data_IF_744970612220
#
_entry.id   IF_744970612220
#
_cell.length_a   1.000
_cell.length_b   1.000
_cell.length_c   1.000
_cell.angle_alpha   90.00
_cell.angle_beta   90.00
_cell.angle_gamma   90.00
#
_symmetry.space_group_name_H-M   'P 1'
#
loop_
_entity.id
_entity.type
_entity.pdbx_description
1 polymer ?
#
# COMPACT_ATOMS: atom_id res chain seq x y z
N UNK A 1 5.31 10.94 5.14
CA UNK A 1 3.93 10.08 5.09
C UNK A 1 4.46 8.77 5.84
N UNK A 2 3.93 8.38 7.11
CA UNK A 2 4.36 7.23 8.02
C UNK A 2 3.65 5.86 7.33
N UNK A 3 3.78 5.23 6.38
CA UNK A 3 2.95 4.28 6.52
C UNK A 3 3.92 2.75 7.13
N UNK A 4 2.69 2.27 8.00
CA UNK A 4 3.57 0.85 8.77
C UNK A 4 2.54 -0.58 8.25
N UNK A 5 3.92 -1.34 8.15
CA UNK A 5 3.45 -2.92 7.79
C UNK A 5 2.34 -3.51 8.61
N UNK A 6 1.09 -3.96 7.51
CA UNK A 6 -0.71 -3.68 8.19
C UNK A 6 -1.15 -3.11 7.84
N UNK A 7 -0.56 -1.74 7.45
CA UNK A 7 -1.60 -0.26 6.96
C UNK A 7 -2.55 -1.21 5.98
N UNK A 8 -3.74 -0.29 5.60
CA UNK A 8 -4.71 -0.88 4.54
C UNK A 8 -4.87 0.51 3.60
N UNK A 9 -4.12 0.67 2.31
CA UNK A 9 -4.34 1.25 1.36
C UNK A 9 -4.63 1.38 0.18
N UNK A 10 -4.90 2.54 -0.83
CA UNK A 10 -5.08 2.68 -2.27
C UNK A 10 -4.46 2.93 -3.26
N UNK A 11 -4.22 2.22 -3.78
CA UNK A 11 -3.50 2.39 -5.54
C UNK A 11 -4.16 2.36 -6.11
N UNK A 12 -4.49 4.02 -6.72
CA UNK A 12 -5.56 4.23 -7.88
C UNK A 12 -7.32 3.54 -7.51
N UNK A 13 -7.51 2.85 -8.12
CA UNK A 13 -8.90 2.19 -7.54
C UNK A 13 -8.80 1.04 -7.24
N UNK A 14 -7.40 0.49 -6.96
CA UNK A 14 -7.52 -0.65 -6.18
C UNK A 14 -7.36 -0.96 -4.60
N UNK A 15 -7.51 -1.87 -3.92
CA UNK A 15 -7.33 -1.50 -2.46
C UNK A 15 -5.79 -2.77 -1.94
N UNK A 16 -5.08 -2.35 -1.18
CA UNK A 16 -4.09 -2.98 -0.81
C UNK A 16 -3.40 -2.88 0.35
N UNK A 17 -2.88 -4.20 1.00
CA UNK A 17 -1.78 -3.72 2.72
C UNK A 17 -0.53 -3.86 2.32
N UNK A 18 -0.09 -2.83 3.37
CA UNK A 18 1.69 -2.76 3.59
C UNK A 18 2.27 -4.20 4.26
N UNK A 19 2.80 -4.93 3.21
CA UNK A 19 3.92 -6.13 3.61
C UNK A 19 5.22 -5.69 3.72
N UNK A 20 5.99 -4.71 3.38
CA UNK A 20 6.96 -4.33 3.95
C UNK A 20 7.36 -2.48 3.50
N UNK A 21 8.17 -1.97 4.16
CA UNK A 21 8.19 -0.25 4.01
C UNK A 21 10.19 -0.13 3.52
N UNK A 22 10.67 -0.42 2.64
CA UNK A 22 11.89 0.26 2.23
C UNK A 22 11.96 1.68 2.12
N UNK A 23 13.05 2.42 1.65
CA UNK A 23 13.10 3.94 2.33
C UNK A 23 12.56 4.65 0.91
N UNK A 24 12.46 3.77 0.22
CA UNK A 24 11.38 4.46 -1.02
C UNK A 24 10.27 3.37 -1.54
N UNK A 25 10.19 2.39 -1.17
CA UNK A 25 9.28 1.05 -2.16
C UNK A 25 8.48 0.35 -1.02
N UNK A 26 7.51 0.44 -1.63
CA UNK A 26 6.42 -0.51 -0.84
C UNK A 26 6.11 -1.57 -1.37
N UNK A 27 5.99 -2.63 -0.87
CA UNK A 27 5.50 -3.96 -1.64
C UNK A 27 3.46 -3.93 -0.91
N UNK A 28 2.52 -4.27 -1.96
CA UNK A 28 1.27 -4.12 -1.81
C UNK A 28 1.17 -4.96 -2.36
N UNK A 29 0.33 -5.87 -1.55
CA UNK A 29 -0.65 -7.11 -2.42
C UNK A 29 -2.40 -6.73 -2.57
N UNK A 30 -2.49 -6.64 -4.19
CA UNK A 30 -3.89 -6.15 -4.72
C UNK A 30 -4.74 -7.34 -4.18
N UNK A 31 -6.14 -6.62 -4.53
CA UNK A 31 -7.22 -7.51 -4.23
C UNK A 31 -7.60 -8.59 -5.07
N UNK A 32 -6.54 -9.23 -6.20
CA UNK A 32 -6.32 -9.77 -7.64
C UNK A 32 -5.63 -10.44 -6.79
N UNK A 33 -4.78 -10.47 -5.65
CA UNK A 33 -3.45 -11.40 -5.24
C UNK A 33 -2.13 -11.41 -5.84
N UNK A 34 -2.26 -10.31 -6.38
CA UNK A 34 -0.85 -10.09 -7.34
C UNK A 34 -0.08 -8.76 -6.05
N UNK A 35 1.21 -9.32 -6.32
CA UNK A 35 1.69 -8.66 -5.34
C UNK A 35 2.76 -6.96 -6.29
N UNK A 36 2.63 -5.96 -5.80
CA UNK A 36 3.33 -4.78 -6.61
C UNK A 36 4.10 -3.90 -5.89
N UNK A 37 4.93 -3.43 -6.33
CA UNK A 37 6.03 -2.41 -5.65
C UNK A 37 5.65 -1.46 -6.04
N UNK A 38 5.60 -0.04 -5.36
CA UNK A 38 4.98 1.24 -5.85
C UNK A 38 5.66 2.47 -4.60
N UNK A 39 5.66 3.52 -5.47
CA UNK A 39 6.52 4.61 -4.21
C UNK A 39 4.90 5.53 -3.01
N UNK A 40 5.61 5.87 -2.27
CA UNK A 40 4.23 6.33 -0.48
C UNK A 40 4.10 7.14 -1.70
N UNK A 41 3.95 8.11 -2.46
CA UNK A 41 3.44 8.99 -3.01
C UNK A 41 2.00 8.66 -3.88
N UNK A 42 2.29 7.09 -4.47
CA UNK A 42 1.34 6.46 -5.38
C UNK A 42 0.10 6.02 -4.37
N UNK A 43 0.13 6.12 -3.03
CA UNK A 43 -0.52 5.08 -2.42
C UNK A 43 -1.73 6.51 -1.55
N UNK A 44 -2.50 6.16 -1.46
CA UNK A 44 -3.94 7.02 -0.57
C UNK A 44 -4.10 5.98 0.83
N UNK A 45 -4.19 6.57 1.69
CA UNK A 45 -4.29 5.98 3.18
C UNK A 45 -6.00 5.89 3.18
N UNK A 46 -6.34 4.90 3.33
CA UNK A 46 -8.01 4.12 3.82
C UNK A 46 -8.53 4.66 4.34
N UNK A 47 -9.30 5.41 5.56
CA UNK A 47 -9.73 5.24 6.52
C UNK A 47 -10.57 4.33 6.90
N UNK A 48 -10.37 3.02 7.94
CA UNK A 48 -11.37 2.41 8.58
C UNK A 48 -12.08 3.13 9.50
N UNK A 49 -13.55 2.83 9.09
CA UNK A 49 -13.98 3.27 10.11
C UNK A 49 -14.47 2.59 11.35
#
# INVERSE_FOLDING_TARGET
MNFHIGDKVQLGTRAGTVTDVGTILIQVKTTEGRLRVVCPWELARTRDR
#
